data_IF_694570677712
#
_entry.id   IF_694570677712
#
_cell.length_a   1.000
_cell.length_b   1.000
_cell.length_c   1.000
_cell.angle_alpha   90.00
_cell.angle_beta   90.00
_cell.angle_gamma   90.00
#
_symmetry.space_group_name_H-M   'P 1'
#
loop_
_entity.id
_entity.type
_entity.pdbx_description
1 polymer ?
#
# COMPACT_ATOMS: atom_id res chain seq x y z
N UNK A 1 -1.20 -27.02 -12.65
CA UNK A 1 -0.91 -26.71 -11.48
C UNK A 1 -2.40 -26.53 -11.21
N UNK A 2 -2.87 -27.60 -10.28
CA UNK A 2 -4.45 -27.89 -10.15
C UNK A 2 -5.10 -27.11 -9.02
N UNK A 3 -5.99 -26.04 -9.23
CA UNK A 3 -6.82 -25.21 -8.46
C UNK A 3 -7.90 -26.39 -7.80
N UNK A 4 -7.33 -26.76 -6.72
CA UNK A 4 -8.45 -27.59 -6.09
C UNK A 4 -9.75 -26.53 -5.60
N UNK A 5 -10.50 -27.14 -6.53
CA UNK A 5 -12.17 -26.52 -6.01
C UNK A 5 -12.67 -27.57 -5.12
N UNK A 6 -12.11 -28.04 -3.50
CA UNK A 6 -12.65 -29.11 -2.56
C UNK A 6 -12.83 -27.97 -1.32
N UNK A 7 -13.96 -28.66 -0.69
CA UNK A 7 -14.14 -27.96 0.29
C UNK A 7 -13.24 -28.52 1.36
N UNK A 8 -13.56 -28.27 2.78
CA UNK A 8 -12.83 -29.00 3.83
C UNK A 8 -13.55 -30.60 4.14
N UNK A 9 -14.38 -30.99 3.53
CA UNK A 9 -14.94 -32.38 3.29
C UNK A 9 -14.24 -33.09 1.62
N UNK A 10 -13.38 -32.40 1.28
CA UNK A 10 -12.98 -33.10 0.06
C UNK A 10 -14.09 -33.27 -1.31
N UNK A 11 -15.13 -32.45 -0.91
CA UNK A 11 -16.20 -32.28 -1.80
C UNK A 11 -16.13 -31.13 -3.03
N UNK A 12 -15.96 -31.06 -4.25
CA UNK A 12 -16.04 -30.25 -5.22
C UNK A 12 -16.91 -29.17 -4.81
N UNK A 13 -16.15 -27.77 -4.42
CA UNK A 13 -17.25 -26.65 -3.84
C UNK A 13 -16.88 -25.20 -4.37
N UNK A 14 -17.38 -25.21 -5.79
CA UNK A 14 -17.59 -23.98 -6.22
C UNK A 14 -17.73 -22.89 -5.79
N UNK A 15 -18.54 -23.00 -4.99
CA UNK A 15 -19.20 -21.22 -4.30
C UNK A 15 -18.34 -20.78 -2.78
N UNK A 16 -17.39 -21.97 -2.40
CA UNK A 16 -16.53 -21.65 -1.26
C UNK A 16 -14.94 -21.35 -1.95
N UNK A 17 -14.65 -22.04 -3.25
CA UNK A 17 -13.71 -20.98 -4.17
C UNK A 17 -14.26 -19.84 -4.47
N UNK A 18 -14.89 -19.37 -4.91
CA UNK A 18 -15.36 -18.25 -5.86
C UNK A 18 -15.38 -17.16 -4.29
N UNK A 19 -15.91 -17.75 -3.27
CA UNK A 19 -15.65 -16.70 -2.42
C UNK A 19 -14.55 -16.06 -1.89
N UNK A 20 -13.53 -17.08 -1.77
CA UNK A 20 -12.16 -16.92 -1.72
C UNK A 20 -11.65 -16.33 -2.32
N UNK A 21 -11.52 -16.19 -3.53
CA UNK A 21 -11.49 -15.86 -4.43
C UNK A 21 -12.09 -14.19 -4.90
N UNK A 22 -12.84 -13.67 -4.27
CA UNK A 22 -13.25 -12.89 -4.09
C UNK A 22 -12.37 -11.59 -3.49
N UNK A 23 -12.31 -12.72 -2.16
CA UNK A 23 -11.95 -11.56 -1.19
C UNK A 23 -10.40 -11.57 -1.22
N UNK A 24 -9.72 -12.27 -1.90
CA UNK A 24 -8.54 -12.27 -2.40
C UNK A 24 -8.45 -10.71 -3.78
N UNK A 25 -9.32 -10.74 -4.62
CA UNK A 25 -9.11 -10.33 -5.29
C UNK A 25 -9.33 -8.47 -4.82
N UNK A 26 -10.34 -8.82 -3.59
CA UNK A 26 -10.46 -7.24 -2.66
C UNK A 26 -9.27 -6.84 -2.36
N UNK A 27 -8.30 -7.75 -1.33
CA UNK A 27 -7.49 -7.62 -0.73
C UNK A 27 -6.32 -7.20 -1.67
N UNK A 28 -5.99 -7.69 -2.73
CA UNK A 28 -5.24 -7.36 -3.85
C UNK A 28 -4.84 -6.11 -4.90
N UNK A 29 -6.58 -5.93 -5.02
CA UNK A 29 -7.20 -4.29 -5.11
C UNK A 29 -6.63 -3.32 -3.89
N UNK A 30 -7.02 -2.95 -2.83
CA UNK A 30 -6.51 -2.45 -2.04
C UNK A 30 -4.63 -2.42 -1.61
N UNK A 31 -4.08 -3.09 -1.74
CA UNK A 31 -2.76 -3.59 -1.99
C UNK A 31 -1.69 -2.43 -3.17
N UNK A 32 -2.96 -2.68 -4.10
CA UNK A 32 -2.59 -1.79 -5.40
C UNK A 32 -2.57 -0.62 -5.28
N UNK A 33 -3.43 -0.15 -4.13
CA UNK A 33 -3.97 1.29 -4.16
C UNK A 33 -2.96 2.01 -3.02
N UNK A 34 -2.72 0.90 -1.95
CA UNK A 34 -1.30 1.16 -1.47
C UNK A 34 -0.22 1.53 -1.48
N UNK A 35 0.18 1.01 -2.84
CA UNK A 35 1.36 1.03 -3.33
C UNK A 35 1.73 1.76 -4.07
N UNK A 36 0.38 2.33 -4.91
CA UNK A 36 0.32 3.95 -5.39
C UNK A 36 0.24 5.14 -4.34
N UNK A 37 -0.27 5.01 -3.31
CA UNK A 37 -0.03 6.36 -2.54
C UNK A 37 1.52 6.04 -1.88
N UNK A 38 2.32 4.76 -2.03
CA UNK A 38 3.19 5.13 -1.03
C UNK A 38 4.53 5.25 -1.93
N UNK A 39 4.33 5.42 -3.53
CA UNK A 39 4.95 5.49 -4.61
C UNK A 39 4.80 7.43 -4.53
N UNK A 40 3.37 7.47 -4.14
CA UNK A 40 3.28 9.06 -4.48
C UNK A 40 4.63 9.59 -2.93
N UNK A 41 4.26 9.16 -1.79
CA UNK A 41 4.73 9.74 -0.60
C UNK A 41 6.36 9.34 -0.76
N UNK A 42 6.81 8.77 -2.03
CA UNK A 42 8.52 8.40 -1.98
C UNK A 42 8.82 9.80 -2.99
N UNK A 43 8.03 10.33 -4.07
CA UNK A 43 8.23 11.34 -5.03
C UNK A 43 8.21 12.72 -3.98
N UNK A 44 7.33 12.88 -3.13
CA UNK A 44 7.21 13.99 -2.19
C UNK A 44 8.31 14.03 -1.65
N UNK A 45 8.57 12.83 -0.58
CA UNK A 45 9.97 13.17 0.08
C UNK A 45 11.51 13.29 -0.30
N UNK A 46 11.35 12.85 -2.15
CA UNK A 46 12.59 13.08 -2.91
C UNK A 46 12.78 14.43 -2.99
N UNK A 47 11.71 15.10 -3.71
CA UNK A 47 11.34 16.93 -3.45
C UNK A 47 11.81 17.44 -2.92
N UNK A 48 10.94 17.11 -1.29
CA UNK A 48 11.56 17.55 -0.01
C UNK A 48 12.87 17.86 0.40
N UNK A 49 12.99 16.48 0.09
CA UNK A 49 14.90 16.65 0.60
C UNK A 49 16.03 17.32 -0.76
N UNK A 50 15.76 17.18 -2.31
CA UNK A 50 16.28 18.26 -2.97
C UNK A 50 16.21 19.64 -2.87
N UNK A 51 14.91 19.94 -2.01
CA UNK A 51 15.25 21.75 -1.68
C UNK A 51 15.68 21.90 -0.26
N UNK A 52 16.57 20.80 -0.14
CA UNK A 52 17.27 21.24 1.30
C UNK A 52 16.39 21.12 2.60
N UNK A 53 14.84 20.49 2.81
CA UNK A 53 14.22 20.20 4.10
C UNK A 53 13.95 18.66 4.06
N UNK A 54 13.66 18.43 5.35
CA UNK A 54 12.92 16.75 5.49
C UNK A 54 11.45 17.13 6.16
N UNK A 55 11.02 15.91 5.70
CA UNK A 55 9.59 16.22 6.45
C UNK A 55 9.95 15.40 8.19
N UNK A 56 8.96 16.53 8.91
CA UNK A 56 9.26 16.24 10.29
C UNK A 56 7.91 15.37 10.76
N UNK A 57 6.55 15.31 10.24
CA UNK A 57 5.13 14.62 10.50
C UNK A 57 4.51 14.58 8.84
N UNK A 58 3.35 14.36 8.82
CA UNK A 58 2.67 14.46 7.55
C UNK A 58 2.85 15.47 6.74
N UNK A 59 2.90 16.64 7.09
CA UNK A 59 2.92 18.19 6.62
C UNK A 59 4.13 19.25 6.84
N UNK A 60 4.78 18.82 7.91
CA UNK A 60 5.75 19.73 8.93
C UNK A 60 7.07 19.42 7.87
N UNK A 61 7.39 20.81 7.39
CA UNK A 61 9.02 20.90 6.57
C UNK A 61 9.79 21.73 7.44
N UNK A 62 11.27 20.95 7.51
CA UNK A 62 12.03 21.38 8.72
C UNK A 62 12.99 21.57 7.75
N UNK A 63 14.22 22.87 7.68
CA UNK A 63 15.16 22.80 6.93
C UNK A 63 16.58 22.38 7.47
N UNK A 64 17.35 21.44 6.93
CA UNK A 64 18.25 20.48 7.44
C UNK A 64 19.06 21.34 8.14
N UNK A 65 19.62 22.88 7.34
CA UNK A 65 21.11 23.61 8.11
C UNK A 65 20.59 24.17 8.91
N UNK A 66 19.67 25.22 8.88
CA UNK A 66 18.73 26.65 9.93
C UNK A 66 17.84 25.57 11.00
N UNK A 67 17.89 24.15 11.02
CA UNK A 67 16.87 23.63 11.70
C UNK A 67 15.22 24.18 11.81
N UNK A 68 15.40 25.52 11.26
CA UNK A 68 13.48 26.46 10.80
C UNK A 68 13.19 25.07 10.95
N UNK A 69 11.43 24.97 11.42
CA UNK A 69 10.04 24.30 11.55
C UNK A 69 9.31 25.36 10.62
N UNK A 70 8.46 24.97 9.18
CA UNK A 70 7.93 25.50 8.75
C UNK A 70 6.45 24.61 8.90
N UNK A 71 4.87 25.27 9.30
CA UNK A 71 4.02 24.39 10.04
C UNK A 71 3.07 24.54 8.75
#
# INVERSE_FOLDING_TARGET
MSSDFYNAEGYKDSTAYKAIMAIEETKKRKMKEQAEHDKLVQHIKYIVELAGFRLGDRVKLVHKESRRRYE
#
